data_IF_504160806869
#
_entry.id   IF_504160806869
#
_cell.length_a   1.000
_cell.length_b   1.000
_cell.length_c   1.000
_cell.angle_alpha   90.00
_cell.angle_beta   90.00
_cell.angle_gamma   90.00
#
_symmetry.space_group_name_H-M   'P 1'
#
loop_
_entity.id
_entity.type
_entity.pdbx_description
1 polymer ?
#
# COMPACT_ATOMS: atom_id res chain seq x y z
N UNK A 1 -19.10 12.35 11.90
CA UNK A 1 -18.01 11.82 13.00
C UNK A 1 -17.99 10.62 12.90
N UNK A 2 -16.99 9.83 12.54
CA UNK A 2 -16.43 8.83 12.46
C UNK A 2 -15.93 8.17 14.52
N UNK A 3 -16.44 7.58 14.78
CA UNK A 3 -16.14 6.45 16.33
C UNK A 3 -14.91 6.09 15.86
N UNK A 4 -13.43 6.65 16.77
CA UNK A 4 -12.21 6.18 17.00
C UNK A 4 -12.03 4.85 17.30
N UNK A 5 -13.21 3.93 17.82
CA UNK A 5 -13.57 2.70 18.04
C UNK A 5 -13.56 2.01 17.44
N UNK A 6 -14.06 2.07 16.09
CA UNK A 6 -13.98 1.46 15.22
C UNK A 6 -12.67 0.99 14.48
N UNK A 7 -11.69 1.80 14.45
CA UNK A 7 -10.41 1.36 13.77
C UNK A 7 -9.36 0.41 15.49
N UNK A 8 -10.38 0.42 16.32
CA UNK A 8 -9.06 -0.21 17.32
C UNK A 8 -9.55 -1.40 17.79
N UNK A 9 -8.66 -2.31 17.01
CA UNK A 9 -8.82 -4.11 17.61
C UNK A 9 -8.38 -4.50 18.66
N UNK A 10 -8.83 -4.94 19.75
CA UNK A 10 -7.72 -5.77 20.69
C UNK A 10 -6.82 -7.06 19.77
N UNK A 11 -5.60 -6.63 19.90
CA UNK A 11 -4.47 -7.46 19.21
C UNK A 11 -4.53 -9.12 19.66
N UNK A 12 -4.92 -9.93 18.98
CA UNK A 12 -4.88 -11.11 18.98
C UNK A 12 -3.80 -12.18 18.77
N UNK A 13 -2.75 -11.35 18.38
CA UNK A 13 -1.43 -11.58 18.29
C UNK A 13 -0.06 -11.17 18.82
N UNK A 14 0.60 -11.98 20.12
CA UNK A 14 1.33 -11.76 21.24
C UNK A 14 2.75 -10.92 20.94
N UNK A 15 2.05 -9.68 20.45
CA UNK A 15 2.90 -8.28 20.51
C UNK A 15 2.51 -7.47 21.78
N UNK A 16 3.44 -6.88 22.70
CA UNK A 16 2.93 -6.35 24.44
C UNK A 16 2.04 -5.60 24.37
N UNK A 17 1.36 -6.11 25.42
CA UNK A 17 -0.06 -5.39 25.51
C UNK A 17 -0.66 -3.81 25.31
N UNK A 18 0.29 -2.96 25.36
CA UNK A 18 0.41 -1.33 25.03
C UNK A 18 0.51 -0.98 23.93
N UNK A 19 0.24 -1.40 22.81
CA UNK A 19 0.40 -1.38 21.10
C UNK A 19 -1.03 -1.48 20.88
N UNK A 20 -1.29 -0.58 20.37
CA UNK A 20 -2.81 -0.56 20.04
C UNK A 20 -3.14 -0.82 18.53
N UNK A 21 -3.40 -1.85 17.62
CA UNK A 21 -3.53 -2.06 16.40
C UNK A 21 -4.27 -1.21 15.93
N UNK A 22 -4.03 0.01 14.51
CA UNK A 22 -4.78 0.69 14.04
C UNK A 22 -4.91 -0.31 12.80
N UNK A 23 -5.92 0.42 12.04
CA UNK A 23 -6.36 -0.62 11.08
C UNK A 23 -4.90 -0.73 9.66
N UNK A 24 -5.05 -1.45 9.42
CA UNK A 24 -3.30 -2.17 8.52
C UNK A 24 -3.60 -0.90 7.34
N UNK A 25 -2.90 -0.41 7.10
CA UNK A 25 -2.45 0.53 6.08
C UNK A 25 -1.89 -0.09 4.92
N UNK A 26 -1.50 0.16 3.92
CA UNK A 26 -0.86 -0.69 2.47
C UNK A 26 0.03 0.21 2.16
N UNK A 27 1.49 0.22 1.71
CA UNK A 27 2.24 0.67 0.77
C UNK A 27 2.13 0.12 -0.50
N UNK A 28 2.91 0.70 -1.51
CA UNK A 28 3.25 0.64 -2.59
C UNK A 28 4.58 1.48 -2.82
N UNK A 29 5.46 0.65 -3.62
CA UNK A 29 7.07 1.19 -3.26
C UNK A 29 7.08 0.62 -4.77
N UNK A 30 7.71 1.52 -5.32
CA UNK A 30 8.01 1.58 -6.71
C UNK A 30 9.63 2.19 -6.86
N UNK A 31 10.53 1.68 -7.46
CA UNK A 31 11.95 1.92 -8.04
C UNK A 31 12.20 1.55 -9.64
N UNK A 32 12.27 2.72 -10.11
CA UNK A 32 12.26 3.29 -11.93
C UNK A 32 11.36 4.56 -11.78
N UNK A 33 10.36 4.51 -11.43
CA UNK A 33 9.25 5.70 -12.13
C UNK A 33 10.05 7.13 -11.78
N UNK A 34 11.06 7.34 -10.67
CA UNK A 34 11.18 9.31 -10.60
C UNK A 34 12.90 9.01 -11.10
N UNK A 35 13.34 8.27 -12.33
CA UNK A 35 14.84 8.77 -12.70
C UNK A 35 15.45 8.52 -11.34
N UNK A 36 16.81 7.85 -12.09
CA UNK A 36 18.26 8.01 -10.50
C UNK A 36 17.70 6.75 -9.91
N UNK A 37 17.05 6.09 -10.29
CA UNK A 37 16.93 4.63 -9.54
C UNK A 37 16.47 5.01 -7.70
N UNK A 38 15.53 5.83 -7.63
CA UNK A 38 14.98 6.44 -6.45
C UNK A 38 13.93 5.27 -5.96
N UNK A 39 13.89 4.64 -4.81
CA UNK A 39 12.53 4.68 -4.28
C UNK A 39 11.71 5.33 -4.00
N UNK A 40 10.31 5.34 -4.48
CA UNK A 40 9.10 6.35 -4.17
C UNK A 40 8.09 5.26 -3.52
N UNK A 41 7.43 6.06 -2.22
CA UNK A 41 6.97 5.12 -1.41
C UNK A 41 5.38 5.56 -1.23
N UNK A 42 4.26 5.29 -1.47
CA UNK A 42 3.04 5.72 -1.05
C UNK A 42 2.35 4.84 -0.23
N UNK A 43 1.56 5.75 0.57
CA UNK A 43 0.45 4.64 1.63
C UNK A 43 -1.00 4.83 1.13
N UNK A 44 -1.39 3.66 1.62
CA UNK A 44 -2.96 3.89 1.27
C UNK A 44 -3.61 3.16 2.57
N UNK A 45 -5.09 3.95 2.22
CA UNK A 45 -5.65 2.86 3.72
C UNK A 45 -6.24 1.56 3.16
N UNK A 46 -6.33 1.25 2.13
CA UNK A 46 -6.88 -0.31 2.03
C UNK A 46 -6.32 -0.92 0.70
N UNK A 47 -6.07 -2.14 0.94
CA UNK A 47 -5.19 -3.13 -0.03
C UNK A 47 -5.88 -2.94 -1.73
N UNK A 48 -7.05 -2.72 -1.58
CA UNK A 48 -7.54 -2.92 -2.91
C UNK A 48 -7.05 -1.19 -3.16
N UNK A 49 -7.33 -0.23 -2.71
CA UNK A 49 -6.46 1.41 -3.58
C UNK A 49 -5.13 0.68 -3.53
N UNK A 50 -4.40 -0.06 -2.96
CA UNK A 50 -3.15 0.55 -2.98
C UNK A 50 -2.44 -0.51 -4.26
N UNK A 51 -3.40 -2.14 -4.65
CA UNK A 51 -2.87 -2.45 -5.67
C UNK A 51 -3.62 -1.97 -7.04
N UNK A 52 -4.51 -1.18 -7.06
CA UNK A 52 -5.09 -0.41 -7.72
C UNK A 52 -3.93 1.20 -8.35
N UNK A 53 -3.50 1.75 -7.19
CA UNK A 53 -2.45 2.50 -7.45
C UNK A 53 -1.56 1.99 -7.67
N UNK A 54 -0.98 0.69 -7.64
CA UNK A 54 0.31 -0.03 -8.05
C UNK A 54 0.27 -0.66 -9.88
N UNK A 55 -1.04 -0.71 -9.60
CA UNK A 55 -1.36 -1.29 -11.34
C UNK A 55 -1.34 0.55 -11.94
N UNK A 56 -2.11 1.76 -11.49
CA UNK A 56 -2.01 2.91 -12.35
C UNK A 56 -0.48 3.10 -12.99
N UNK A 57 0.41 3.13 -11.41
CA UNK A 57 1.76 3.18 -12.13
C UNK A 57 2.54 2.48 -13.23
N UNK A 58 2.26 0.97 -12.96
CA UNK A 58 2.44 -0.03 -14.03
C UNK A 58 2.23 0.50 -15.41
N UNK A 59 0.86 1.08 -15.34
CA UNK A 59 0.44 1.24 -16.88
C UNK A 59 1.14 2.91 -17.27
N UNK A 60 1.16 3.41 -16.22
CA UNK A 60 1.94 5.07 -16.54
C UNK A 60 3.65 4.68 -17.16
N UNK A 61 4.12 3.71 -16.33
CA UNK A 61 5.29 2.73 -16.93
C UNK A 61 5.52 2.06 -18.68
N UNK A 62 4.61 2.46 -18.81
CA UNK A 62 4.83 1.60 -20.29
C UNK A 62 3.54 0.45 -20.79
N UNK A 63 3.28 -0.19 -19.65
CA UNK A 63 2.12 -1.58 -19.48
C UNK A 63 1.05 -1.50 -20.08
N UNK A 64 0.87 0.00 -20.65
CA UNK A 64 -0.67 0.88 -21.17
C UNK A 64 -0.55 -0.36 -22.82
N UNK A 65 0.76 -0.38 -23.29
CA UNK A 65 1.04 -1.08 -24.57
C UNK A 65 1.22 -2.75 -24.19
N UNK A 66 1.35 -3.73 -23.18
CA UNK A 66 1.19 -4.65 -23.13
C UNK A 66 -0.43 -4.85 -23.35
N UNK A 67 -1.06 -6.04 -23.98
CA UNK A 67 -2.50 -6.18 -24.42
C UNK A 67 -2.93 -7.07 -23.53
N UNK A 68 -2.52 -7.80 -22.82
CA UNK A 68 -2.31 -8.44 -21.19
C UNK A 68 -2.34 -7.90 -19.80
N UNK A 69 -1.73 -7.14 -19.80
CA UNK A 69 -1.70 -6.01 -18.58
C UNK A 69 -2.54 -4.96 -18.88
N UNK A 70 -3.13 -4.62 -19.92
CA UNK A 70 -4.24 -3.49 -20.29
C UNK A 70 -5.53 -4.29 -20.48
N UNK A 71 -5.77 -5.68 -20.63
CA UNK A 71 -6.88 -6.42 -20.52
C UNK A 71 -7.35 -6.93 -18.95
N UNK A 72 -5.98 -6.82 -17.99
CA UNK A 72 -6.13 -7.60 -16.66
C UNK A 72 -6.37 -6.18 -16.31
N UNK A 73 -6.20 -5.08 -16.45
CA UNK A 73 -6.38 -3.56 -15.45
C UNK A 73 -7.83 -3.10 -16.15
N UNK A 74 -8.46 -3.38 -17.33
CA UNK A 74 -10.08 -3.20 -17.77
C UNK A 74 -10.54 -3.97 -16.69
N UNK A 75 -10.51 -5.26 -16.50
CA UNK A 75 -11.43 -6.30 -15.60
C UNK A 75 -11.24 -5.92 -14.37
N UNK A 76 -10.40 -5.13 -13.79
CA UNK A 76 -9.70 -4.95 -12.22
C UNK A 76 -9.49 -6.10 -11.66
N UNK A 77 -8.22 -6.68 -12.40
CA UNK A 77 -7.46 -7.54 -11.92
C UNK A 77 -6.00 -7.23 -11.63
N UNK A 78 -6.30 -6.23 -10.57
CA UNK A 78 -4.71 -5.06 -10.58
C UNK A 78 -3.64 -5.87 -10.19
N UNK A 79 -3.44 -7.52 -9.40
CA UNK A 79 -2.40 -8.09 -9.25
C UNK A 79 -1.54 -7.98 -10.60
N UNK A 80 -2.33 -8.89 -11.26
CA UNK A 80 -2.25 -9.39 -12.64
C UNK A 80 -1.29 -8.42 -13.40
N UNK A 81 -1.49 -7.30 -13.03
CA UNK A 81 -0.72 -6.20 -13.97
C UNK A 81 0.73 -5.87 -13.32
N UNK A 82 0.53 -6.21 -12.35
CA UNK A 82 1.41 -5.81 -11.30
C UNK A 82 2.43 -7.01 -11.67
N UNK A 83 1.83 -7.68 -11.82
CA UNK A 83 3.12 -9.32 -11.84
C UNK A 83 3.48 -9.19 -13.35
N UNK A 84 2.48 -8.88 -14.05
CA UNK A 84 3.29 -8.97 -15.00
C UNK A 84 4.01 -7.67 -15.62
N UNK A 85 4.12 -6.23 -14.73
CA UNK A 85 5.33 -5.46 -14.53
C UNK A 85 6.54 -6.63 -14.12
N UNK A 86 6.44 -6.64 -13.52
CA UNK A 86 7.09 -7.02 -12.63
C UNK A 86 7.76 -8.42 -13.20
N UNK A 87 7.36 -9.38 -14.12
CA UNK A 87 7.93 -10.28 -14.92
C UNK A 87 8.82 -9.39 -16.44
N UNK A 88 7.95 -8.01 -16.87
CA UNK A 88 8.49 -7.76 -17.69
C UNK A 88 10.27 -6.69 -17.65
N UNK A 89 10.06 -6.10 -16.22
CA UNK A 89 10.90 -4.82 -16.00
C UNK A 89 12.28 -5.90 -15.55
N UNK A 90 13.36 -4.83 -16.04
CA UNK A 90 14.59 -5.54 -15.22
C UNK A 90 14.80 -5.34 -13.79
N UNK A 91 16.03 -6.39 -13.58
CA UNK A 91 15.42 -6.91 -12.22
C UNK A 91 15.87 -6.03 -10.74
N UNK A 92 16.42 -4.22 -11.80
CA UNK A 92 16.48 -3.67 -10.66
C UNK A 92 15.29 -2.54 -10.07
N UNK A 93 14.12 -3.06 -11.09
CA UNK A 93 12.97 -2.21 -10.98
C UNK A 93 12.46 -2.89 -9.72
N UNK A 94 11.47 -2.03 -8.87
CA UNK A 94 10.84 -2.49 -8.07
C UNK A 94 9.33 -2.18 -8.25
N UNK A 95 8.21 -2.92 -8.23
CA UNK A 95 6.80 -2.63 -7.94
C UNK A 95 6.44 -3.55 -6.82
N UNK A 96 6.24 -3.35 -5.38
CA UNK A 96 5.41 -4.02 -4.55
C UNK A 96 4.57 -3.55 -3.99
N UNK A 97 3.60 -4.46 -3.46
CA UNK A 97 2.22 -3.99 -2.34
C UNK A 97 2.72 -4.89 -1.75
N UNK A 98 2.50 -4.05 0.13
CA UNK A 98 3.08 -4.89 1.14
C UNK A 98 1.79 -3.95 2.50
N UNK A 99 1.20 -4.91 3.35
CA UNK A 99 0.75 -4.38 4.35
C UNK A 99 1.86 -3.78 5.47
N UNK A 100 1.37 -2.67 5.80
CA UNK A 100 2.37 -1.52 6.59
C UNK A 100 1.90 -1.05 7.80
N UNK A 101 1.77 -2.28 8.65
CA UNK A 101 1.01 -1.87 10.17
C UNK A 101 1.81 -0.63 11.04
N UNK A 102 1.04 0.35 10.87
CA UNK A 102 1.21 1.59 12.03
C UNK A 102 1.89 1.13 13.42
N UNK A 103 3.02 0.71 13.72
CA UNK A 103 3.01 1.02 14.75
C UNK A 103 3.16 2.44 15.61
N UNK A 104 2.28 2.04 16.56
CA UNK A 104 1.58 3.68 17.50
C UNK A 104 2.32 3.18 18.58
N UNK A 105 3.23 3.95 19.21
CA UNK A 105 3.37 3.56 20.92
C UNK A 105 2.36 4.47 21.14
N UNK A 106 2.26 4.12 22.36
CA UNK A 106 1.35 5.10 23.11
C UNK A 106 1.43 5.83 23.77
N UNK A 107 2.56 6.16 24.23
CA UNK A 107 3.14 7.41 24.20
C UNK A 107 3.43 8.38 23.28
N UNK A 108 3.33 8.45 21.84
CA UNK A 108 3.24 9.04 20.33
C UNK A 108 2.01 9.09 19.83
N UNK A 109 1.00 8.45 20.12
CA UNK A 109 -0.20 8.45 19.70
C UNK A 109 -0.95 9.20 21.39
N UNK A 110 -1.20 10.05 21.30
CA UNK A 110 -2.38 10.83 21.95
C UNK A 110 -3.78 11.05 21.57
N UNK A 111 -5.04 10.01 21.94
CA UNK A 111 -6.22 9.95 21.80
C UNK A 111 -7.05 11.17 22.41
N UNK A 112 -6.69 11.72 23.08
CA UNK A 112 -7.09 13.03 23.74
C UNK A 112 -6.32 14.77 23.02
N UNK A 113 -6.73 14.56 22.78
CA UNK A 113 -6.93 16.63 22.09
C UNK A 113 -8.64 16.56 21.65
N UNK A 114 -8.87 16.41 22.16
CA UNK A 114 -10.30 16.83 22.63
C UNK A 114 -10.38 17.75 23.44
N UNK A 115 -10.15 19.21 23.80
CA UNK A 115 -10.03 19.99 24.26
C UNK A 115 -11.47 20.35 24.76
N UNK A 116 -12.06 20.56 25.72
CA UNK A 116 -13.53 21.14 26.08
C UNK A 116 -14.21 22.32 25.52
#
# INVERSE_FOLDING_TARGET
>A
MTDIGEFVHPTEAGWPPDYLSVAASWSVAHRGYSGNRRLDVWLYRDERTAWRGAAELAMSCGMDTDATAATEFRKGNFEGVVNRYVEQSPDWHILAVQEAPFMLSPETFCPYSISP
#
